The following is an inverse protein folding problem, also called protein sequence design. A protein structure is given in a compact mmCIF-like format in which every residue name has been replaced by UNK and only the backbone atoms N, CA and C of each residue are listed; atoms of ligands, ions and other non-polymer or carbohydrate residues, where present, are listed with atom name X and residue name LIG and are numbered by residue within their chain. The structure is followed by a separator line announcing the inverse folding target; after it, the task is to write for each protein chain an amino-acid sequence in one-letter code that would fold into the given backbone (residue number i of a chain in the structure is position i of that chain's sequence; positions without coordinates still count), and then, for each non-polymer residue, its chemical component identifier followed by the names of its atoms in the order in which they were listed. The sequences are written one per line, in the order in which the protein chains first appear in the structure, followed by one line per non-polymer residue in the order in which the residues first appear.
data_IF_877998749530
#
_entry.id   IF_877998749530
#
_cell.length_a   1.000
_cell.length_b   1.000
_cell.length_c   1.000
_cell.angle_alpha   90.00
_cell.angle_beta   90.00
_cell.angle_gamma   90.00
#
_symmetry.space_group_name_H-M   'P 1'
#
loop_
_entity.id
_entity.type
_entity.pdbx_description
1 polymer ?
#
# COMPACT_ATOMS: atom_id res chain seq x y z
N UNK A 1 -48.16 71.50 10.55
CA UNK A 1 -49.35 69.98 9.76
C UNK A 1 -50.08 71.27 8.51
N UNK A 2 -50.24 71.06 7.52
CA UNK A 2 -50.32 69.91 6.74
C UNK A 2 -49.66 69.82 5.18
N UNK A 3 -49.81 68.90 4.75
CA UNK A 3 -49.94 68.30 3.12
C UNK A 3 -50.02 68.85 2.00
N UNK A 4 -48.70 68.52 1.25
CA UNK A 4 -49.56 68.26 -0.39
C UNK A 4 -47.81 67.12 -1.05
N UNK A 5 -47.64 66.28 -1.91
CA UNK A 5 -48.50 65.84 -2.97
C UNK A 5 -47.76 66.13 -4.05
N UNK A 6 -47.39 65.75 -4.77
CA UNK A 6 -46.63 65.67 -6.31
C UNK A 6 -47.08 63.93 -6.53
N UNK A 7 -47.77 63.77 -7.80
CA UNK A 7 -47.85 62.68 -8.95
C UNK A 7 -47.15 63.39 -10.18
N UNK A 8 -47.51 61.72 -10.94
CA UNK A 8 -47.32 61.74 -12.61
C UNK A 8 -46.40 62.39 -13.20
N UNK A 9 -45.26 61.91 -14.17
CA UNK A 9 -45.80 60.86 -15.30
C UNK A 9 -44.12 60.33 -15.70
N UNK A 10 -43.88 59.55 -16.46
CA UNK A 10 -43.17 58.95 -17.26
C UNK A 10 -42.45 59.80 -18.24
N UNK A 11 -41.31 59.31 -18.62
CA UNK A 11 -40.50 59.86 -19.93
C UNK A 11 -40.11 58.50 -20.52
N UNK A 12 -40.30 58.50 -21.85
CA UNK A 12 -40.17 57.27 -22.54
C UNK A 12 -38.56 57.98 -23.06
N UNK A 13 -37.61 56.57 -22.73
CA UNK A 13 -36.12 56.63 -23.60
C UNK A 13 -36.36 56.45 -24.91
N UNK A 14 -35.50 56.70 -25.64
CA UNK A 14 -35.25 56.41 -26.93
C UNK A 14 -34.42 55.14 -27.28
N UNK A 15 -34.67 54.35 -28.01
CA UNK A 15 -33.91 53.07 -28.78
C UNK A 15 -32.48 53.64 -29.22
N UNK A 16 -31.06 53.51 -28.35
CA UNK A 16 -30.25 53.63 -28.60
C UNK A 16 -29.78 52.33 -29.86
N UNK A 17 -29.18 52.95 -31.22
CA UNK A 17 -28.37 51.57 -32.06
C UNK A 17 -27.31 51.10 -31.81
N UNK A 18 -27.80 49.48 -31.65
CA UNK A 18 -26.46 48.74 -31.81
C UNK A 18 -25.07 49.06 -32.83
N UNK A 19 -25.09 50.01 -32.88
CA UNK A 19 -23.36 50.37 -33.74
C UNK A 19 -22.96 51.28 -32.97
N UNK A 20 -21.64 51.02 -32.49
CA UNK A 20 -20.41 51.43 -31.93
C UNK A 20 -19.97 50.80 -30.75
N UNK A 21 -18.90 49.86 -31.08
CA UNK A 21 -18.01 48.95 -29.62
C UNK A 21 -17.36 48.45 -30.29
N UNK A 22 -16.74 48.42 -31.55
CA UNK A 22 -15.33 47.45 -32.10
C UNK A 22 -14.14 47.91 -31.26
N UNK A 23 -13.95 47.37 -30.07
CA UNK A 23 -12.79 47.82 -30.12
C UNK A 23 -11.58 46.89 -30.46
N UNK A 24 -10.67 47.33 -31.29
CA UNK A 24 -9.64 46.48 -31.88
C UNK A 24 -8.39 46.47 -31.19
N UNK A 25 -8.49 44.49 -30.58
CA UNK A 25 -7.71 44.23 -29.69
C UNK A 25 -6.48 43.53 -30.75
N UNK A 26 -5.69 43.99 -31.07
CA UNK A 26 -4.01 44.59 -31.71
C UNK A 26 -3.48 43.38 -30.75
N UNK A 27 -3.44 41.65 -31.17
CA UNK A 27 -2.97 40.52 -30.59
C UNK A 27 -1.26 41.24 -30.64
N UNK A 28 -0.70 41.63 -29.46
CA UNK A 28 0.60 41.67 -29.04
C UNK A 28 1.13 40.39 -28.79
N UNK A 29 2.08 39.78 -30.13
CA UNK A 29 2.37 38.89 -29.85
C UNK A 29 3.43 38.81 -29.08
N UNK A 30 3.79 37.65 -27.77
CA UNK A 30 5.11 37.94 -26.78
C UNK A 30 6.20 37.44 -27.71
N UNK A 31 7.49 38.42 -27.37
CA UNK A 31 8.47 37.87 -28.23
C UNK A 31 9.37 36.65 -28.22
N UNK A 32 9.38 35.51 -29.12
CA UNK A 32 10.03 34.31 -29.11
C UNK A 32 10.88 34.22 -27.77
N UNK A 33 10.92 33.53 -26.84
CA UNK A 33 11.49 32.83 -25.79
C UNK A 33 13.07 32.20 -26.33
N UNK A 34 14.39 33.15 -26.12
CA UNK A 34 15.22 32.64 -26.60
C UNK A 34 15.70 31.38 -25.91
N UNK A 35 15.36 30.19 -27.31
CA UNK A 35 15.81 28.87 -27.35
C UNK A 35 17.15 28.49 -25.90
N UNK A 36 16.64 28.23 -24.98
CA UNK A 36 17.62 27.58 -24.02
C UNK A 36 18.77 26.11 -24.61
N UNK A 37 19.90 26.45 -24.23
CA UNK A 37 20.98 25.76 -25.34
C UNK A 37 20.37 24.42 -24.40
N UNK A 38 20.57 23.76 -26.04
CA UNK A 38 20.29 22.01 -25.48
C UNK A 38 21.49 21.72 -24.55
N UNK A 39 21.07 21.19 -23.29
CA UNK A 39 22.22 20.67 -22.22
C UNK A 39 22.43 19.36 -23.18
N UNK A 40 23.67 19.42 -22.96
CA UNK A 40 24.23 17.96 -23.62
C UNK A 40 23.79 17.13 -23.27
N UNK A 41 23.36 15.77 -22.90
CA UNK A 41 23.09 14.55 -22.69
C UNK A 41 24.17 14.17 -21.07
N UNK A 42 24.01 14.17 -20.03
CA UNK A 42 24.65 14.23 -19.04
C UNK A 42 25.55 12.72 -18.96
N UNK A 43 26.68 12.53 -19.62
CA UNK A 43 27.26 11.42 -19.65
C UNK A 43 28.25 11.03 -18.50
N UNK A 44 28.03 10.27 -17.23
CA UNK A 44 29.06 10.21 -16.17
C UNK A 44 29.55 9.29 -16.86
N UNK A 45 30.91 9.77 -16.16
CA UNK A 45 32.10 8.39 -16.31
C UNK A 45 31.92 6.79 -16.49
N UNK A 46 32.83 6.30 -17.13
CA UNK A 46 32.83 5.18 -17.20
C UNK A 46 32.37 4.25 -16.18
N UNK A 47 33.16 4.95 -14.37
CA UNK A 47 32.79 3.78 -13.21
C UNK A 47 31.85 4.25 -12.94
N UNK A 48 30.89 5.58 -12.83
CA UNK A 48 29.95 6.21 -12.06
C UNK A 48 28.65 5.43 -13.51
N UNK A 49 29.04 5.01 -14.94
CA UNK A 49 28.30 4.63 -15.72
C UNK A 49 28.07 2.77 -14.86
N UNK A 50 29.16 2.19 -14.34
CA UNK A 50 28.99 0.96 -14.30
C UNK A 50 28.42 0.70 -12.65
N UNK A 51 28.24 1.79 -12.11
CA UNK A 51 27.65 1.55 -10.36
C UNK A 51 26.34 2.26 -10.69
N UNK A 52 25.98 2.84 -11.50
CA UNK A 52 25.06 3.25 -11.99
C UNK A 52 23.81 1.77 -12.42
N UNK A 53 24.49 1.10 -13.46
CA UNK A 53 24.07 0.13 -14.25
C UNK A 53 23.68 -0.82 -12.82
N UNK A 54 24.76 -1.11 -12.11
CA UNK A 54 24.68 -2.28 -11.14
C UNK A 54 23.38 -1.77 -9.97
N UNK A 55 23.62 -0.17 -9.49
CA UNK A 55 22.47 -0.07 -8.96
C UNK A 55 20.60 -0.13 -9.09
N UNK A 56 20.87 -0.17 -10.67
CA UNK A 56 19.25 -0.69 -11.21
C UNK A 56 19.35 -1.52 -11.39
N UNK A 57 20.26 -2.27 -11.63
CA UNK A 57 20.00 -3.89 -11.50
C UNK A 57 19.21 -4.40 -10.40
N UNK A 58 19.74 -3.74 -9.45
CA UNK A 58 19.81 -4.36 -7.88
C UNK A 58 19.06 -3.30 -7.19
N UNK A 59 17.73 -2.72 -7.96
CA UNK A 59 17.13 -1.75 -7.31
C UNK A 59 15.83 -2.15 -6.63
N UNK A 60 15.34 -2.97 -7.45
CA UNK A 60 13.89 -4.21 -7.48
C UNK A 60 13.92 -5.24 -6.24
N UNK A 61 15.63 -5.97 -6.38
CA UNK A 61 15.47 -6.55 -5.50
C UNK A 61 15.87 -6.18 -3.83
N UNK A 62 16.79 -5.04 -3.85
CA UNK A 62 16.63 -4.77 -2.94
C UNK A 62 15.77 -3.69 -2.08
N UNK A 63 14.38 -2.98 -2.84
CA UNK A 63 13.53 -2.48 -2.23
C UNK A 63 12.68 -3.73 -1.77
N UNK A 64 12.52 -4.81 -2.24
CA UNK A 64 11.79 -5.89 -1.38
C UNK A 64 12.63 -6.17 -0.32
N UNK A 65 13.98 -6.21 -0.70
CA UNK A 65 14.60 -6.51 0.74
C UNK A 65 14.29 -6.04 2.06
N UNK A 66 14.18 -4.52 2.00
CA UNK A 66 14.73 -3.58 2.81
C UNK A 66 12.94 -3.78 3.24
N UNK A 67 11.89 -3.58 2.44
CA UNK A 67 10.53 -3.41 2.51
C UNK A 67 10.62 -4.84 3.41
N UNK A 68 10.78 -6.07 3.44
CA UNK A 68 10.52 -7.07 3.96
C UNK A 68 11.34 -7.30 5.26
N UNK A 69 12.84 -6.33 5.19
CA UNK A 69 13.38 -6.30 6.58
C UNK A 69 12.47 -5.34 7.48
N UNK A 70 12.21 -3.96 6.83
CA UNK A 70 11.08 -3.47 7.93
C UNK A 70 10.13 -3.63 8.35
N UNK A 71 9.31 -4.71 7.38
CA UNK A 71 7.96 -5.38 8.09
C UNK A 71 8.77 -6.57 9.43
N UNK A 72 9.20 -7.30 9.12
CA UNK A 72 9.54 -7.91 10.29
C UNK A 72 9.97 -7.08 11.82
N UNK A 73 11.12 -6.17 11.74
CA UNK A 73 11.43 -5.37 12.73
C UNK A 73 10.22 -4.73 13.57
N UNK A 74 9.09 -4.17 12.87
CA UNK A 74 7.93 -3.46 13.57
C UNK A 74 7.11 -4.92 13.92
N UNK A 75 6.94 -6.06 13.03
CA UNK A 75 6.06 -7.19 13.67
C UNK A 75 6.77 -7.98 14.60
N UNK A 76 7.85 -8.38 14.51
CA UNK A 76 8.69 -8.89 15.19
C UNK A 76 9.34 -8.32 16.58
N UNK A 77 9.46 -6.99 16.85
CA UNK A 77 9.45 -6.17 17.44
C UNK A 77 8.50 -5.85 18.34
N UNK A 78 7.12 -5.87 17.95
CA UNK A 78 5.98 -5.64 18.73
C UNK A 78 5.47 -7.25 19.66
N UNK A 79 6.01 -8.03 19.10
CA UNK A 79 5.69 -9.88 19.79
C UNK A 79 6.51 -9.54 20.73
N UNK A 80 8.11 -8.95 20.21
CA UNK A 80 9.06 -9.63 21.69
C UNK A 80 8.84 -8.82 22.34
N UNK A 81 8.68 -7.59 22.41
CA UNK A 81 7.67 -6.17 23.42
C UNK A 81 6.53 -6.92 24.34
N UNK A 82 5.59 -7.29 23.57
CA UNK A 82 4.57 -7.67 24.64
C UNK A 82 4.70 -8.36 25.36
N UNK A 83 5.81 -9.73 24.26
CA UNK A 83 5.21 -11.04 25.36
C UNK A 83 6.34 -10.93 26.27
N UNK A 84 7.64 -10.47 26.15
CA UNK A 84 9.01 -10.25 27.40
C UNK A 84 8.76 -9.00 28.25
N UNK A 85 7.72 -8.14 27.81
CA UNK A 85 7.40 -7.51 29.20
C UNK A 85 6.44 -8.02 29.68
N UNK A 86 6.18 -9.07 29.72
CA UNK A 86 4.99 -9.80 30.71
C UNK A 86 5.83 -10.48 31.74
N UNK A 87 7.04 -10.73 32.20
CA UNK A 87 8.01 -10.88 32.98
C UNK A 87 8.54 -9.66 33.35
N UNK A 88 8.04 -9.27 35.18
CA UNK A 88 8.54 -8.53 36.10
C UNK A 88 10.28 -8.53 35.87
N UNK A 89 11.30 -9.13 35.51
CA UNK A 89 12.31 -9.07 35.72
C UNK A 89 13.15 -8.74 34.25
N UNK A 90 12.16 -8.40 33.22
CA UNK A 90 12.27 -7.84 32.15
C UNK A 90 11.70 -6.55 32.08
N UNK A 91 10.42 -5.74 32.52
CA UNK A 91 10.56 -4.94 32.65
C UNK A 91 9.29 -4.25 33.64
N UNK A 92 9.31 -3.57 34.60
CA UNK A 92 8.63 -2.98 35.43
C UNK A 92 7.38 -2.85 35.52
N UNK A 93 6.86 -3.06 34.12
CA UNK A 93 5.55 -2.85 33.51
C UNK A 93 5.34 -3.18 32.28
N UNK A 94 3.98 -4.02 32.20
CA UNK A 94 3.66 -4.98 30.80
C UNK A 94 3.37 -3.65 29.56
N UNK A 95 3.72 -3.87 28.45
CA UNK A 95 3.73 -3.12 27.73
C UNK A 95 3.11 -3.31 25.98
N UNK A 96 1.59 -3.36 25.93
CA UNK A 96 0.80 -3.39 25.03
C UNK A 96 0.60 -4.66 25.14
N UNK A 97 -0.57 -4.54 24.49
CA UNK A 97 -1.65 -5.95 24.04
C UNK A 97 -1.40 -6.58 22.97
N UNK A 98 -1.88 -7.74 22.57
CA UNK A 98 -2.56 -8.67 21.28
C UNK A 98 -3.12 -8.04 20.06
N UNK A 99 -3.74 -6.12 20.80
CA UNK A 99 -3.87 -5.23 19.77
C UNK A 99 -2.31 -4.54 19.45
N UNK A 100 -1.45 -4.42 20.21
CA UNK A 100 -0.20 -3.51 19.95
C UNK A 100 0.85 -4.59 18.96
N UNK A 101 0.57 -5.68 19.01
CA UNK A 101 0.63 -6.60 17.55
C UNK A 101 0.26 -6.28 16.48
N UNK A 102 -0.91 -6.58 16.21
CA UNK A 102 -1.38 -6.45 15.22
C UNK A 102 -1.20 -4.95 14.77
N UNK A 103 -1.34 -3.85 15.47
CA UNK A 103 -0.93 -2.67 14.82
C UNK A 103 0.92 -2.55 14.19
N UNK A 104 1.48 -3.79 15.07
CA UNK A 104 3.32 -3.48 14.61
C UNK A 104 2.97 -4.30 13.31
N UNK A 105 2.64 -5.54 12.72
CA UNK A 105 2.40 -6.19 11.58
C UNK A 105 1.58 -5.21 10.64
N UNK A 106 1.00 -4.80 10.75
CA UNK A 106 0.14 -4.25 10.32
C UNK A 106 0.67 -2.96 9.15
N UNK A 107 1.23 -1.77 10.66
CA UNK A 107 2.41 -0.77 10.18
C UNK A 107 3.33 -1.25 9.88
N UNK A 108 4.12 -2.06 10.32
CA UNK A 108 4.85 -3.05 8.94
C UNK A 108 5.09 -2.97 7.65
N UNK A 109 3.84 -4.04 7.19
CA UNK A 109 3.34 -3.75 6.09
C UNK A 109 3.35 -2.66 5.25
N UNK A 110 2.54 -1.92 5.90
CA UNK A 110 2.60 -0.36 5.30
C UNK A 110 3.68 0.26 5.09
N UNK A 111 4.63 0.32 5.99
CA UNK A 111 5.85 1.06 5.84
C UNK A 111 6.71 0.09 4.25
N UNK A 112 6.74 -1.45 4.76
CA UNK A 112 7.33 -2.24 3.84
C UNK A 112 6.95 -1.66 2.11
N UNK A 113 5.75 -1.88 1.75
CA UNK A 113 5.11 -1.13 0.32
C UNK A 113 5.57 0.03 0.28
N UNK A 114 5.69 1.07 1.63
CA UNK A 114 5.69 2.28 1.08
C UNK A 114 7.26 2.61 0.51
N UNK A 115 8.01 1.80 1.25
CA UNK A 115 9.51 1.82 0.88
C UNK A 115 9.59 1.19 -0.51
N UNK A 116 8.95 -0.16 -0.87
CA UNK A 116 9.26 -0.96 -2.02
C UNK A 116 8.35 -0.48 -3.84
N UNK A 117 6.61 0.04 -2.75
CA UNK A 117 5.80 -0.15 -4.05
C UNK A 117 6.30 0.83 -5.62
N UNK A 118 6.53 1.95 -5.39
CA UNK A 118 7.45 2.76 -6.32
C UNK A 118 8.89 2.52 -6.74
N UNK A 119 9.16 1.17 -6.36
CA UNK A 119 10.36 0.53 -7.23
C UNK A 119 9.93 -0.96 -7.47
N UNK A 120 9.57 -1.73 -6.68
CA UNK A 120 9.50 -3.18 -7.27
C UNK A 120 8.45 -3.58 -7.88
N UNK A 121 7.03 -2.89 -7.26
CA UNK A 121 5.66 -3.20 -7.13
C UNK A 121 5.28 -3.49 -5.74
N UNK A 122 6.25 -3.59 -4.99
CA UNK A 122 5.91 -3.90 -3.31
C UNK A 122 5.78 -4.89 -3.00
N UNK A 123 5.72 -6.22 -3.89
CA UNK A 123 5.13 -7.38 -3.50
C UNK A 123 5.44 -7.95 -2.04
N UNK A 124 6.80 -7.54 -1.81
CA UNK A 124 7.08 -8.20 -0.41
C UNK A 124 6.64 -9.11 0.84
N UNK A 125 6.35 -10.60 -0.49
CA UNK A 125 5.93 -11.39 -0.37
C UNK A 125 5.78 -12.34 -1.44
N UNK A 126 6.36 -13.68 -0.76
CA UNK A 126 6.18 -14.78 -1.88
C UNK A 126 5.26 -15.19 -3.00
N UNK A 127 4.41 -15.17 -1.58
CA UNK A 127 2.77 -15.70 -2.39
C UNK A 127 2.38 -14.96 -3.09
N UNK A 128 1.78 -13.57 -3.10
CA UNK A 128 1.50 -12.40 -4.20
C UNK A 128 2.84 -12.22 -5.51
N UNK A 129 4.25 -12.59 -5.15
CA UNK A 129 5.14 -12.48 -6.26
C UNK A 129 4.26 -13.77 -7.54
N UNK A 130 4.36 -15.03 -6.69
CA UNK A 130 3.71 -15.69 -7.45
C UNK A 130 2.25 -15.85 -7.82
N UNK A 131 1.47 -15.38 -7.57
CA UNK A 131 -0.09 -14.99 -7.73
C UNK A 131 0.19 -13.90 -8.90
N UNK A 132 1.04 -13.10 -8.86
CA UNK A 132 1.19 -12.50 -10.06
C UNK A 132 1.96 -12.71 -11.01
N UNK A 133 2.80 -13.21 -10.92
CA UNK A 133 3.95 -14.04 -12.21
C UNK A 133 2.75 -14.65 -12.84
N UNK A 134 1.62 -15.72 -12.24
CA UNK A 134 0.39 -16.10 -12.63
C UNK A 134 -0.53 -16.16 -13.15
N UNK A 135 -0.90 -14.77 -12.82
CA UNK A 135 -2.48 -14.33 -13.37
C UNK A 135 -1.88 -12.93 -14.06
N UNK A 136 -1.33 -12.36 -13.50
CA UNK A 136 -1.25 -10.90 -13.89
C UNK A 136 0.58 -10.09 -14.56
N UNK A 137 0.88 -11.34 -15.41
CA UNK A 137 2.18 -11.33 -16.02
C UNK A 137 3.39 -11.01 -16.05
N UNK A 138 3.15 -10.79 -14.27
CA UNK A 138 5.05 -10.42 -14.01
C UNK A 138 5.69 -11.67 -14.18
N UNK A 139 6.90 -11.01 -14.68
CA UNK A 139 8.07 -11.73 -15.39
C UNK A 139 8.68 -13.10 -14.32
N UNK A 140 8.46 -13.97 -14.87
CA UNK A 140 8.70 -15.47 -14.46
C UNK A 140 10.34 -15.45 -13.89
N UNK A 141 11.24 -14.70 -14.55
CA UNK A 141 12.86 -14.82 -14.72
C UNK A 141 13.23 -13.56 -13.26
N UNK A 142 11.86 -13.21 -12.78
CA UNK A 142 12.46 -12.21 -11.71
C UNK A 142 11.79 -12.47 -10.58
N UNK A 143 11.21 -13.69 -10.71
CA UNK A 143 10.50 -14.04 -9.45
C UNK A 143 11.40 -14.96 -8.61
N UNK A 144 12.64 -15.88 -9.02
CA UNK A 144 13.44 -16.43 -7.92
C UNK A 144 14.18 -15.05 -6.80
N UNK A 145 14.65 -13.81 -7.62
CA UNK A 145 15.51 -12.66 -7.20
C UNK A 145 14.78 -12.32 -6.15
N UNK A 146 13.53 -11.79 -6.56
CA UNK A 146 12.50 -11.50 -5.57
C UNK A 146 11.88 -12.19 -4.06
N UNK A 147 12.02 -13.75 -4.67
CA UNK A 147 11.62 -14.28 -3.41
C UNK A 147 13.34 -14.44 -2.69
N UNK A 148 14.12 -14.56 -3.29
CA UNK A 148 15.33 -14.28 -2.36
C UNK A 148 15.64 -13.40 -1.52
N UNK A 149 15.40 -11.93 -2.66
CA UNK A 149 15.56 -10.55 -1.52
C UNK A 149 14.60 -11.14 -0.53
N UNK A 150 13.48 -11.18 -0.52
CA UNK A 150 12.15 -10.90 0.56
C UNK A 150 12.86 -12.07 1.38
N UNK A 151 12.81 -13.07 1.19
CA UNK A 151 13.49 -14.03 2.55
C UNK A 151 14.57 -13.40 3.07
N UNK A 152 15.82 -12.95 2.34
CA UNK A 152 16.69 -12.13 2.96
C UNK A 152 16.41 -10.97 3.82
N UNK A 153 15.83 -10.24 3.23
CA UNK A 153 14.72 -9.30 4.14
C UNK A 153 14.51 -9.55 5.64
N UNK A 154 13.99 -10.83 5.75
CA UNK A 154 13.21 -11.20 6.72
C UNK A 154 14.46 -11.79 7.59
N UNK A 155 15.55 -12.27 7.23
CA UNK A 155 16.61 -12.95 8.10
C UNK A 155 16.84 -11.79 8.93
N UNK A 156 17.54 -10.75 8.11
CA UNK A 156 18.02 -9.20 8.78
C UNK A 156 17.03 -8.95 9.56
N UNK A 157 15.85 -8.27 8.96
CA UNK A 157 14.69 -8.17 9.89
C UNK A 157 14.94 -8.55 11.34
N UNK A 158 14.32 -10.14 11.45
CA UNK A 158 14.91 -11.15 12.72
C UNK A 158 16.12 -10.63 13.33
N UNK A 159 17.48 -10.67 12.95
CA UNK A 159 18.31 -10.14 13.22
C UNK A 159 18.64 -9.08 14.27
N UNK A 160 18.12 -8.02 13.63
CA UNK A 160 18.24 -6.61 13.74
C UNK A 160 17.07 -6.49 15.43
N UNK A 161 15.71 -7.16 15.68
CA UNK A 161 15.16 -7.31 16.27
C UNK A 161 15.91 -7.98 17.44
N UNK A 162 16.38 -9.41 17.45
CA UNK A 162 17.11 -10.10 18.03
C UNK A 162 18.01 -9.83 18.73
N UNK A 163 18.76 -9.07 18.03
CA UNK A 163 20.36 -8.21 18.58
C UNK A 163 19.59 -7.15 19.70
N UNK A 164 18.45 -6.81 19.39
CA UNK A 164 17.73 -5.28 19.98
C UNK A 164 17.25 -6.65 21.54
N UNK A 165 16.41 -7.05 21.46
CA UNK A 165 16.08 -7.69 22.81
C UNK A 165 16.81 -9.26 23.67
N UNK A 166 18.53 -9.26 22.92
CA UNK A 166 18.97 -10.57 23.05
C UNK A 166 18.71 -10.86 24.52
N UNK A 167 18.94 -9.76 25.14
CA UNK A 167 18.76 -10.07 26.83
C UNK A 167 18.33 -9.44 27.48
N UNK A 168 17.08 -9.58 26.99
CA UNK A 168 15.58 -9.51 27.66
C UNK A 168 15.19 -11.27 27.26
N UNK A 169 15.70 -12.09 26.27
CA UNK A 169 15.12 -12.98 25.97
C UNK A 169 16.29 -13.85 27.07
N UNK A 170 17.44 -13.85 27.38
CA UNK A 170 18.11 -14.42 27.82
C UNK A 170 17.72 -14.25 29.32
N UNK A 171 16.94 -13.26 29.76
CA UNK A 171 16.28 -13.17 31.36
C UNK A 171 14.55 -14.38 30.96
N UNK A 172 14.54 -13.61 30.10
CA UNK A 172 12.87 -14.36 29.99
C UNK A 172 12.94 -16.09 30.12
N UNK A 173 13.62 -16.61 28.84
CA UNK A 173 14.18 -18.00 28.55
C UNK A 173 14.86 -18.95 30.40
N UNK A 174 15.19 -17.93 30.98
CA UNK A 174 16.02 -18.65 32.12
C UNK A 174 17.32 -18.76 32.00
N UNK A 175 18.04 -17.67 31.09
CA UNK A 175 19.85 -17.94 30.77
C UNK A 175 20.10 -17.67 29.37
N UNK A 176 21.58 -17.26 29.68
CA UNK A 176 21.89 -16.81 28.23
C UNK A 176 21.95 -18.67 27.46
N UNK A 177 21.75 -18.58 25.93
CA UNK A 177 21.83 -20.06 25.09
C UNK A 177 20.65 -20.49 25.27
N UNK A 178 19.45 -20.21 26.15
CA UNK A 178 18.77 -21.28 26.02
C UNK A 178 17.50 -20.66 25.07
N UNK A 179 17.00 -21.36 24.26
CA UNK A 179 15.88 -21.09 23.37
C UNK A 179 15.13 -22.08 22.82
N UNK A 180 13.87 -21.51 22.83
CA UNK A 180 12.85 -22.30 23.10
C UNK A 180 11.61 -21.77 22.22
N UNK A 181 10.67 -22.70 21.74
CA UNK A 181 9.99 -22.20 20.84
C UNK A 181 8.63 -21.22 21.31
N UNK A 182 9.13 -20.38 22.67
CA UNK A 182 8.27 -19.50 23.52
C UNK A 182 8.58 -18.81 22.71
N UNK A 183 9.89 -17.79 22.56
CA UNK A 183 10.68 -16.75 21.78
C UNK A 183 11.03 -16.78 20.42
N UNK A 184 11.35 -18.51 19.92
CA UNK A 184 10.71 -18.17 18.57
C UNK A 184 9.47 -17.97 17.87
N UNK A 185 8.30 -17.55 18.36
CA UNK A 185 7.39 -17.78 18.26
C UNK A 185 7.05 -15.61 17.88
N UNK A 186 8.11 -15.10 18.58
CA UNK A 186 8.33 -13.57 18.02
C UNK A 186 8.62 -13.63 16.46
N UNK A 187 9.31 -14.43 16.18
CA UNK A 187 9.94 -14.27 14.98
C UNK A 187 9.34 -15.24 13.69
N UNK A 188 8.70 -16.15 14.33
CA UNK A 188 8.01 -17.05 13.30
C UNK A 188 6.73 -17.57 13.63
N UNK A 189 5.79 -18.68 12.48
CA UNK A 189 4.92 -18.65 13.32
C UNK A 189 4.86 -19.90 13.83
N UNK A 190 3.53 -20.38 14.55
CA UNK A 190 3.74 -21.96 15.51
C UNK A 190 2.40 -22.09 15.62
N UNK A 191 1.58 -23.16 15.60
CA UNK A 191 0.14 -23.31 15.72
C UNK A 191 -0.61 -23.27 17.47
N UNK A 192 -1.73 -23.07 17.86
CA UNK A 192 -1.71 -23.41 19.30
C UNK A 192 -2.14 -25.20 19.55
N UNK A 193 -2.13 -25.32 20.34
CA UNK A 193 -2.09 -26.43 20.68
C UNK A 193 -3.26 -27.80 20.58
N UNK A 194 -4.80 -26.53 20.53
CA UNK A 194 -5.74 -27.28 19.97
C UNK A 194 -6.08 -27.07 18.64
N UNK A 195 -5.44 -27.20 17.83
CA UNK A 195 -5.82 -26.84 16.40
C UNK A 195 -4.83 -27.91 15.91
N UNK A 196 -6.21 -28.82 14.77
CA UNK A 196 -5.80 -29.49 13.76
C UNK A 196 -5.04 -29.29 12.82
N UNK A 197 -4.15 -30.09 12.28
CA UNK A 197 -2.90 -29.25 11.11
C UNK A 197 -4.31 -29.12 9.62
N UNK A 198 -5.48 -29.70 9.67
CA UNK A 198 -6.08 -28.69 8.46
C UNK A 198 -6.84 -27.68 8.81
N UNK A 199 -6.95 -27.42 10.14
CA UNK A 199 -7.66 -26.12 10.68
C UNK A 199 -6.58 -24.89 10.82
N UNK A 200 -5.32 -25.55 10.98
CA UNK A 200 -3.96 -24.21 10.60
C UNK A 200 -3.92 -24.28 9.41
N UNK A 201 -3.89 -25.04 8.05
CA UNK A 201 -3.66 -25.07 6.73
C UNK A 201 -5.16 -23.64 6.53
N UNK A 202 -5.78 -23.89 6.67
CA UNK A 202 -7.38 -23.46 6.21
C UNK A 202 -7.20 -21.67 7.19
N UNK A 203 -6.54 -21.53 7.78
CA UNK A 203 -6.47 -19.94 8.69
C UNK A 203 -5.45 -19.45 8.16
N UNK A 204 -4.49 -20.13 7.80
CA UNK A 204 -3.29 -19.73 6.51
C UNK A 204 -3.81 -19.53 5.45
N UNK A 205 -4.30 -20.34 4.54
CA UNK A 205 -5.02 -20.40 3.17
C UNK A 205 -6.01 -18.65 3.53
N UNK A 206 -6.95 -19.03 4.22
CA UNK A 206 -7.64 -17.75 4.37
C UNK A 206 -7.72 -16.59 4.18
N UNK A 207 -6.46 -16.31 5.67
CA UNK A 207 -5.74 -15.26 5.74
C UNK A 207 -5.01 -14.50 4.75
N UNK A 208 -4.41 -15.56 3.82
CA UNK A 208 -3.68 -15.27 2.82
C UNK A 208 -4.52 -14.95 1.38
N UNK A 209 -5.42 -15.57 1.40
CA UNK A 209 -6.51 -15.24 0.36
C UNK A 209 -7.18 -13.79 0.62
N UNK A 210 -7.68 -13.03 1.51
CA UNK A 210 -8.39 -11.91 2.18
C UNK A 210 -6.75 -11.13 1.45
N UNK A 211 -5.93 -11.23 2.04
CA UNK A 211 -4.80 -10.55 1.58
C UNK A 211 -4.81 -10.60 0.46
N UNK A 212 -4.50 -11.07 -0.73
CA UNK A 212 -4.45 -11.14 -1.79
C UNK A 212 -5.48 -10.54 -3.19
N UNK A 213 -7.16 -10.84 -2.51
CA UNK A 213 -8.13 -10.30 -2.84
C UNK A 213 -8.28 -9.16 -2.59
N UNK A 214 -8.08 -8.82 -1.31
CA UNK A 214 -8.03 -7.26 -1.43
C UNK A 214 -6.76 -6.17 -1.71
N UNK A 215 -5.55 -7.14 -2.08
CA UNK A 215 -4.61 -6.56 -3.08
C UNK A 215 -5.29 -6.59 -4.59
N UNK A 216 -5.20 -6.94 -4.58
CA UNK A 216 -6.10 -7.39 -6.41
C UNK A 216 -7.91 -6.35 -6.15
N UNK A 217 -8.55 -5.81 -5.45
CA UNK A 217 -9.67 -4.90 -5.45
C UNK A 217 -8.73 -3.31 -5.05
N UNK A 218 -7.99 -3.12 -4.44
CA UNK A 218 -7.13 -1.89 -4.27
C UNK A 218 -5.87 -1.55 -5.32
N UNK A 219 -5.37 -2.20 -6.60
CA UNK A 219 -4.78 -2.18 -7.38
C UNK A 219 -6.02 -1.84 -8.69
N UNK A 220 -6.45 -2.36 -8.51
CA UNK A 220 -7.42 -2.51 -10.00
C UNK A 220 -7.85 -1.20 -9.56
N UNK A 221 -7.49 -0.32 -10.88
CA UNK A 221 -8.39 0.67 -11.82
C UNK A 221 -9.43 1.04 -12.45
N UNK A 222 -9.93 -0.37 -12.67
CA UNK A 222 -11.55 -0.24 -13.16
C UNK A 222 -12.56 -0.37 -11.66
N UNK A 223 -12.06 -0.84 -10.33
CA UNK A 223 -12.86 -0.93 -9.61
C UNK A 223 -12.50 0.55 -8.68
N UNK A 224 -12.99 0.78 -6.85
CA UNK A 224 -12.81 1.92 -6.85
C UNK A 224 -11.63 2.03 -6.26
N UNK A 225 -10.05 2.02 -6.32
CA UNK A 225 -8.99 1.83 -5.81
C UNK A 225 -8.65 3.27 -5.77
N UNK A 226 -7.99 3.16 -4.31
CA UNK A 226 -7.65 4.43 -3.63
C UNK A 226 -6.77 5.11 -4.65
N UNK A 227 -6.46 6.61 -3.72
CA UNK A 227 -5.58 7.49 -4.32
C UNK A 227 -4.55 6.79 -4.63
N UNK A 228 -3.70 7.49 -5.75
CA UNK A 228 -2.05 7.34 -5.81
C UNK A 228 -1.25 7.55 -4.30
N UNK A 229 -0.98 6.50 -3.78
CA UNK A 229 -0.22 6.98 -2.81
C UNK A 229 -0.83 6.28 -1.49
N UNK A 230 -2.04 5.88 -1.76
CA UNK A 230 -2.82 5.38 -0.14
C UNK A 230 -2.93 3.50 -0.77
N UNK A 231 -2.34 3.44 -1.13
CA UNK A 231 -2.52 1.49 -0.79
C UNK A 231 -1.52 1.05 0.42
N UNK A 232 -0.67 1.67 0.56
CA UNK A 232 -0.07 1.49 2.36
C UNK A 232 -0.84 1.31 3.23
N UNK A 233 -1.90 2.26 3.30
CA UNK A 233 -2.52 2.53 3.98
C UNK A 233 -3.69 1.53 4.37
N UNK A 234 -4.31 1.37 3.07
CA UNK A 234 -5.18 0.20 2.66
C UNK A 234 -4.47 -1.15 3.08
N UNK A 235 -3.48 -1.57 2.80
CA UNK A 235 -2.92 -2.71 3.04
C UNK A 235 -2.73 -2.80 5.06
N UNK A 236 -2.20 -1.94 5.45
CA UNK A 236 -2.22 -1.11 7.38
C UNK A 236 -3.51 -2.04 7.46
N UNK A 237 -4.73 -1.34 7.14
CA UNK A 237 -6.19 -1.95 7.71
C UNK A 237 -6.59 -3.19 7.04
N UNK A 238 -5.98 -3.80 6.28
CA UNK A 238 -6.43 -5.29 5.34
C UNK A 238 -5.36 -6.08 6.89
N UNK A 239 -4.19 -5.40 7.10
CA UNK A 239 -3.44 -6.45 7.97
C UNK A 239 -3.70 -6.54 9.55
N UNK A 240 -4.67 -5.36 10.00
CA UNK A 240 -4.62 -5.00 11.00
C UNK A 240 -5.84 -5.86 11.43
N UNK A 241 -6.67 -5.82 10.28
CA UNK A 241 -8.26 -6.35 10.30
C UNK A 241 -8.18 -7.90 10.62
N UNK A 242 -7.17 -8.48 9.63
CA UNK A 242 -6.35 -9.50 9.61
C UNK A 242 -6.58 -10.40 10.83
N UNK A 243 -5.18 -9.34 11.43
CA UNK A 243 -4.98 -10.30 12.87
C UNK A 243 -5.76 -10.14 13.79
N UNK A 244 -6.71 -8.74 13.87
CA UNK A 244 -7.77 -8.83 15.25
C UNK A 244 -8.85 -9.81 14.93
N UNK A 245 -8.91 -10.15 13.41
CA UNK A 245 -10.75 -11.27 13.48
C UNK A 245 -9.74 -12.45 13.16
N UNK A 246 -8.69 -13.12 12.29
CA UNK A 246 -7.97 -14.06 12.49
C UNK A 246 -7.02 -14.56 12.91
N UNK A 247 -6.05 -14.01 13.72
CA UNK A 247 -4.66 -13.60 13.69
C UNK A 247 -4.56 -15.09 14.78
N UNK A 248 -5.44 -15.41 15.94
CA UNK A 248 -5.17 -16.23 17.15
C UNK A 248 -4.70 -17.43 16.30
N UNK A 249 -4.81 -18.12 15.51
CA UNK A 249 -5.40 -19.53 15.22
C UNK A 249 -4.02 -19.85 14.81
N UNK A 250 -3.23 -19.39 14.16
CA UNK A 250 -2.06 -19.59 13.67
C UNK A 250 -0.80 -19.65 14.23
N UNK A 251 -0.90 -18.69 15.42
CA UNK A 251 0.47 -18.19 16.29
C UNK A 251 0.25 -18.26 17.49
N UNK A 252 1.51 -18.95 18.46
CA UNK A 252 1.71 -19.56 19.63
C UNK A 252 2.15 -17.76 20.25
N UNK A 253 2.75 -17.46 19.80
CA UNK A 253 3.09 -15.76 20.45
C UNK A 253 2.13 -14.98 19.87
N UNK A 254 1.73 -14.38 19.31
CA UNK A 254 0.94 -13.60 18.87
C UNK A 254 0.77 -13.24 17.60
N UNK A 255 1.42 -13.91 16.44
CA UNK A 255 1.28 -13.82 15.40
C UNK A 255 1.13 -14.71 13.82
N UNK A 256 0.20 -14.26 13.19
CA UNK A 256 0.22 -14.95 11.97
C UNK A 256 1.20 -14.87 10.58
N UNK A 257 1.08 -15.61 9.49
CA UNK A 257 2.69 -15.77 9.16
C UNK A 257 1.49 -15.30 7.37
N UNK A 258 0.40 -15.24 6.92
CA UNK A 258 0.33 -15.04 5.20
C UNK A 258 1.44 -14.67 4.36
N UNK A 259 2.42 -15.10 4.19
CA UNK A 259 3.28 -14.21 3.93
C UNK A 259 4.95 -15.67 4.29
N UNK A 260 5.10 -16.14 3.23
CA UNK A 260 6.23 -17.31 3.23
C UNK A 260 6.95 -16.80 3.60
N UNK A 261 8.18 -15.46 3.03
CA UNK A 261 9.24 -14.90 3.36
C UNK A 261 9.26 -13.81 5.01
N UNK A 262 8.15 -14.12 5.60
CA UNK A 262 7.98 -13.07 7.04
C UNK A 262 7.98 -14.47 7.67
N UNK A 263 7.70 -15.27 7.51
CA UNK A 263 8.13 -17.10 8.52
C UNK A 263 9.36 -17.42 8.29
N UNK A 264 9.44 -18.10 6.72
CA UNK A 264 10.53 -18.68 6.51
C UNK A 264 12.12 -18.02 6.66
N UNK A 265 11.84 -16.36 6.41
CA UNK A 265 13.47 -15.77 6.46
C UNK A 265 13.82 -15.43 8.35
N UNK A 266 12.84 -15.68 9.02
CA UNK A 266 13.36 -15.53 10.70
C UNK A 266 13.70 -17.00 10.80
N UNK A 267 12.81 -18.18 10.59
CA UNK A 267 13.32 -19.46 10.83
C UNK A 267 14.70 -19.49 10.29
N UNK A 268 15.34 -19.64 9.11
CA UNK A 268 16.80 -19.41 8.55
C UNK A 268 17.78 -18.70 9.97
N UNK A 269 17.00 -17.25 10.36
CA UNK A 269 17.56 -16.32 11.46
C UNK A 269 17.91 -17.16 12.78
N UNK A 270 16.55 -18.21 13.19
CA UNK A 270 16.66 -18.91 14.55
C UNK A 270 17.45 -19.98 14.37
N UNK A 271 17.84 -20.44 13.35
CA UNK A 271 18.66 -21.45 13.10
C UNK A 271 20.25 -21.29 13.40
N UNK A 272 20.47 -19.85 13.06
CA UNK A 272 21.55 -19.15 13.17
C UNK A 272 21.78 -18.86 14.66
N UNK A 273 20.84 -18.21 15.38
CA UNK A 273 20.24 -18.24 16.74
C UNK A 273 20.47 -19.27 17.75
N UNK A 274 20.75 -20.31 17.57
CA UNK A 274 20.65 -21.14 18.24
C UNK A 274 19.52 -22.04 18.57
N UNK A 275 18.50 -21.49 18.38
CA UNK A 275 17.06 -22.46 18.50
C UNK A 275 16.93 -23.74 17.73
N UNK A 276 18.16 -24.20 17.08
CA UNK A 276 18.34 -25.79 16.62
C UNK A 276 17.19 -26.55 15.63
N UNK A 277 17.26 -27.82 15.67
CA UNK A 277 15.69 -28.13 14.62
C UNK A 277 14.48 -28.03 15.26
N UNK A 278 13.75 -27.92 16.23
CA UNK A 278 12.52 -27.60 16.56
C UNK A 278 11.89 -26.79 16.03
N UNK A 279 12.53 -25.53 14.88
CA UNK A 279 12.04 -24.48 14.43
C UNK A 279 11.13 -25.51 13.19
N UNK A 280 12.29 -26.53 12.63
CA UNK A 280 11.45 -27.13 11.30
C UNK A 280 10.54 -28.00 11.68
N UNK A 281 10.75 -29.09 12.92
CA UNK A 281 10.64 -30.30 12.96
C UNK A 281 9.06 -30.90 13.88
N UNK A 282 8.48 -28.97 14.08
CA UNK A 282 7.27 -28.92 15.07
C UNK A 282 6.27 -29.12 13.66
N UNK A 283 5.21 -30.02 14.46
CA UNK A 283 4.05 -31.03 13.85
C UNK A 283 4.61 -31.12 12.38
N UNK A 284 5.56 -31.90 12.48
CA UNK A 284 5.56 -32.74 11.47
C UNK A 284 5.95 -31.85 10.03
N UNK A 285 7.00 -30.66 9.81
CA UNK A 285 7.08 -30.11 9.07
C UNK A 285 6.00 -28.78 9.33
N UNK A 286 5.60 -28.25 9.88
CA UNK A 286 4.60 -27.20 9.47
C UNK A 286 5.24 -26.05 8.89
N UNK A 287 6.44 -25.48 9.18
CA UNK A 287 6.47 -24.65 8.82
C UNK A 287 6.59 -24.26 7.00
N UNK A 288 6.41 -25.91 6.20
CA UNK A 288 6.90 -25.95 4.87
C UNK A 288 4.91 -26.00 4.32
N UNK A 289 4.30 -26.99 5.14
CA UNK A 289 2.84 -27.24 4.75
C UNK A 289 1.59 -25.82 5.22
N UNK A 290 2.07 -25.65 6.06
CA UNK A 290 1.28 -24.32 6.69
C UNK A 290 2.06 -22.61 6.12
N UNK A 291 2.84 -22.50 6.67
CA UNK A 291 2.98 -20.65 6.26
C UNK A 291 3.18 -20.73 4.99
N UNK A 292 4.13 -21.64 4.30
CA UNK A 292 4.48 -21.49 2.69
C UNK A 292 3.21 -22.14 2.11
N UNK A 293 2.38 -23.13 1.70
CA UNK A 293 2.17 -24.02 0.85
C UNK A 293 0.70 -23.25 0.47
N UNK A 294 0.21 -23.20 2.48
CA UNK A 294 -1.02 -22.42 2.41
C UNK A 294 -1.27 -21.61 1.96
N UNK A 295 -0.24 -20.07 2.29
CA UNK A 295 -0.25 -19.04 1.68
C UNK A 295 -0.13 -19.07 0.45
N UNK A 296 0.97 -20.02 -0.51
CA UNK A 296 0.82 -19.11 -1.86
C UNK A 296 -0.72 -19.58 -2.36
N UNK A 297 -0.98 -21.27 -1.87
CA UNK A 297 -2.57 -21.54 -2.68
C UNK A 297 -3.64 -20.72 -1.95
N UNK A 298 -3.53 -20.16 -1.02
CA UNK A 298 -4.56 -18.85 -0.64
C UNK A 298 -4.43 -17.67 -1.40
N UNK A 299 -3.52 -16.75 -2.08
CA UNK A 299 -2.98 -15.98 -3.04
C UNK A 299 -3.21 -16.75 -4.09
N UNK A 300 -3.18 -17.47 -4.74
CA UNK A 300 -3.69 -17.91 -6.09
C UNK A 300 -5.02 -18.07 -5.92
N UNK A 301 -5.83 -18.63 -5.19
CA UNK A 301 -7.14 -19.02 -5.20
C UNK A 301 -7.66 -17.72 -4.94
N UNK A 302 -7.48 -16.61 -4.47
CA UNK A 302 -7.96 -15.14 -4.22
C UNK A 302 -7.62 -14.62 -5.42
N UNK A 303 -6.72 -14.43 -6.24
CA UNK A 303 -6.30 -13.45 -7.66
C UNK A 303 -7.40 -14.65 -8.69
N UNK A 304 -7.30 -15.75 -9.10
CA UNK A 304 -8.24 -16.19 -9.61
C UNK A 304 -9.69 -16.55 -9.53
N UNK A 305 -10.14 -16.23 -8.03
CA UNK A 305 -11.41 -15.46 -7.92
C UNK A 305 -12.09 -14.47 -8.10
N UNK A 306 -10.67 -13.32 -7.88
CA UNK A 306 -10.87 -11.87 -8.43
C UNK A 306 -10.91 -11.66 -9.92
N UNK A 307 -10.12 -12.56 -10.59
CA UNK A 307 -10.17 -12.44 -12.14
C UNK A 307 -11.23 -13.15 -12.89
N UNK A 308 -11.96 -13.68 -11.91
CA UNK A 308 -12.89 -14.78 -13.13
C UNK A 308 -14.63 -14.13 -12.80
N UNK A 309 -14.59 -13.54 -10.94
CA UNK A 309 -15.84 -12.60 -11.13
C UNK A 309 -16.01 -11.19 -11.00
N UNK A 310 -14.75 -10.44 -10.62
CA UNK A 310 -14.96 -9.00 -10.39
C UNK A 310 -13.85 -8.36 -12.00
N UNK A 311 -12.85 -9.00 -11.69
CA UNK A 311 -11.95 -8.30 -13.29
C UNK A 311 -12.86 -7.92 -14.11
N UNK A 312 -12.94 -6.70 -14.86
CA UNK A 312 -13.74 -6.24 -15.96
C UNK A 312 -12.80 -5.71 -17.02
N UNK A 313 -12.05 -5.98 -17.61
CA UNK A 313 -11.56 -4.93 -18.44
C UNK A 313 -12.03 -3.94 -18.99
N UNK A 314 -12.98 -4.52 -20.04
CA UNK A 314 -13.75 -3.25 -20.98
C UNK A 314 -14.65 -2.64 -20.29
N UNK A 315 -15.11 -2.75 -18.32
CA UNK A 315 -15.73 -1.63 -17.99
C UNK A 315 -16.05 0.24 -18.21
N UNK A 316 -14.75 0.87 -18.35
CA UNK A 316 -14.66 1.73 -19.17
C UNK A 316 -15.22 2.38 -20.66
N UNK A 317 -15.17 1.31 -21.47
CA UNK A 317 -16.07 1.45 -22.54
C UNK A 317 -17.26 1.17 -22.18
N UNK A 318 -18.13 0.52 -21.39
CA UNK A 318 -19.66 0.63 -21.55
C UNK A 318 -20.15 1.74 -20.79
N UNK A 319 -19.72 2.34 -19.83
CA UNK A 319 -19.87 3.43 -19.23
C UNK A 319 -20.19 4.98 -19.82
N UNK A 320 -18.76 4.89 -20.37
CA UNK A 320 -18.95 5.73 -21.83
C UNK A 320 -20.38 5.58 -23.02
N UNK A 321 -20.34 4.00 -23.38
CA UNK A 321 -21.06 3.72 -24.02
C UNK A 321 -23.21 3.80 -23.56
N UNK A 322 -23.27 3.71 -22.28
CA UNK A 322 -25.09 4.06 -21.87
C UNK A 322 -24.68 5.30 -21.00
N UNK A 323 -24.05 6.31 -21.11
CA UNK A 323 -24.03 7.72 -20.86
C UNK A 323 -24.72 8.41 -22.30
N UNK A 324 -26.25 7.81 -22.78
CA UNK A 324 -26.71 8.61 -23.99
C UNK A 324 -27.20 9.76 -23.24
N UNK A 325 -26.93 10.56 -24.39
CA UNK A 325 -26.85 12.20 -24.19
C UNK A 325 -27.95 13.03 -23.68
N UNK A 326 -29.09 12.79 -23.77
CA UNK A 326 -30.34 12.92 -23.59
C UNK A 326 -30.59 13.26 -22.37
N UNK A 327 -30.20 12.55 -20.97
CA UNK A 327 -30.42 12.84 -19.72
C UNK A 327 -30.06 14.06 -19.09
N UNK A 328 -28.86 14.64 -20.03
CA UNK A 328 -28.09 15.82 -19.05
C UNK A 328 -28.43 17.39 -19.62
N UNK A 329 -29.49 17.29 -20.79
CA UNK A 329 -29.92 18.30 -21.55
C UNK A 329 -31.14 19.03 -20.47
N UNK A 330 -31.67 17.79 -19.44
CA UNK A 330 -32.90 18.17 -19.22
C UNK A 330 -32.67 18.70 -17.33
N UNK A 331 -31.46 18.54 -16.67
CA UNK A 331 -30.82 18.91 -15.96
C UNK A 331 -30.53 20.39 -15.57
N UNK A 332 -29.33 20.66 -16.90
CA UNK A 332 -28.99 22.19 -16.97
C UNK A 332 -30.19 22.95 -17.23
N UNK A 333 -31.18 22.64 -17.31
CA UNK A 333 -31.79 23.70 -18.04
C UNK A 333 -33.01 24.38 -16.99
N UNK A 334 -32.94 23.57 -15.75
CA UNK A 334 -33.55 23.78 -14.25
C UNK A 334 -32.43 24.45 -13.36
N UNK A 335 -31.24 23.92 -13.31
CA UNK A 335 -29.97 24.74 -12.68
C UNK A 335 -30.18 25.66 -12.62
N UNK A 336 -30.06 26.63 -14.19
CA UNK A 336 -30.10 27.58 -14.73
C UNK A 336 -31.57 28.74 -14.60
N UNK A 337 -32.03 28.47 -14.01
CA UNK A 337 -33.62 29.06 -13.62
C UNK A 337 -33.22 29.73 -12.21
N UNK A 338 -33.06 28.40 -11.31
CA UNK A 338 -33.09 29.08 -10.17
C UNK A 338 -31.67 29.53 -9.76
N UNK A 339 -30.52 29.64 -9.99
CA UNK A 339 -29.47 30.83 -10.00
C UNK A 339 -29.50 32.01 -10.00
N UNK A 340 -30.46 32.36 -10.91
CA UNK A 340 -30.74 33.82 -11.81
C UNK A 340 -31.91 35.00 -10.28
N UNK A 341 -31.95 33.79 -9.82
CA UNK A 341 -33.34 34.60 -8.78
C UNK A 341 -32.61 34.92 -7.49
N UNK A 342 -31.36 34.00 -7.20
CA UNK A 342 -31.01 34.45 -5.80
C UNK A 342 -29.35 35.03 -5.44
N UNK A 343 -29.46 35.86 -6.64
CA UNK A 343 -27.57 36.70 -6.32
C UNK A 343 -28.35 38.37 -6.10
N UNK A 344 -29.21 38.76 -5.28
CA UNK A 344 -29.19 40.12 -4.72
C UNK A 344 -29.08 39.79 -3.14
N UNK A 345 -28.21 39.47 -2.59
CA UNK A 345 -27.95 40.47 -1.42
C UNK A 345 -26.61 39.87 -0.62
N UNK A 346 -26.04 40.88 -0.02
CA UNK A 346 -25.03 40.94 0.69
C UNK A 346 -23.87 39.53 0.40
N UNK A 347 -22.53 40.36 0.37
CA UNK A 347 -21.05 40.53 1.50
C UNK A 347 -20.37 41.17 1.06
N UNK A 348 -19.99 42.31 2.10
CA UNK A 348 -18.56 43.20 1.91
C UNK A 348 -17.51 42.49 2.40
N UNK A 349 -15.95 42.73 1.93
CA UNK A 349 -14.59 42.40 2.80
C UNK A 349 -14.61 41.45 3.27
N UNK A 350 -13.08 40.92 2.91
CA UNK A 350 -12.01 40.13 3.26
C UNK A 350 -10.68 39.86 2.11
N UNK A 351 -9.79 40.17 2.37
CA UNK A 351 -8.55 39.75 1.61
C UNK A 351 -8.05 38.43 1.43
N UNK A 352 -7.44 38.06 0.36
CA UNK A 352 -6.67 36.75 0.02
C UNK A 352 -5.61 36.91 -0.10
N UNK A 353 -4.41 36.31 1.35
CA UNK A 353 -3.23 35.37 0.40
C UNK A 353 -3.45 33.83 1.09
N UNK A 354 -3.25 33.33 0.55
CA UNK A 354 -3.34 32.13 0.52
C UNK A 354 -2.15 31.23 -1.29
N UNK A 355 -1.24 30.71 -0.78
CA UNK A 355 -0.13 30.06 -1.80
C UNK A 355 -0.83 28.96 -2.22
N UNK A 356 -0.51 28.42 -3.51
CA UNK A 356 -1.02 27.27 -3.97
C UNK A 356 0.36 27.22 -4.69
N UNK A 357 0.77 25.62 -4.06
CA UNK A 357 1.91 25.07 -4.76
C UNK A 357 1.31 23.92 -5.43
N UNK A 358 1.44 24.17 -6.51
CA UNK A 358 1.40 23.06 -7.80
C UNK A 358 2.76 22.00 -7.82
N UNK A 359 1.65 20.67 -7.37
CA UNK A 359 2.55 19.87 -7.28
C UNK A 359 1.99 18.62 -8.62
N UNK A 360 3.47 18.67 -10.03
CA UNK A 360 2.91 17.98 -11.05
C UNK A 360 2.82 16.19 -10.89
N UNK A 361 2.19 15.68 -10.97
CA UNK A 361 1.73 14.58 -11.23
C UNK A 361 2.45 14.06 -12.16
N UNK A 362 3.30 12.84 -11.46
CA UNK A 362 4.22 11.63 -12.60
C UNK A 362 3.03 10.76 -12.93
N UNK A 363 2.78 10.63 -14.00
CA UNK A 363 1.89 10.00 -14.37
C UNK A 363 2.83 8.10 -14.26
N UNK A 364 2.53 7.49 -13.72
CA UNK A 364 3.35 5.99 -13.56
C UNK A 364 2.49 4.70 -14.65
N UNK A 365 2.66 5.03 -15.59
CA UNK A 365 2.27 4.24 -16.68
C UNK A 365 2.58 2.39 -16.72
N UNK A 366 1.85 1.92 -16.14
CA UNK A 366 2.05 0.46 -16.22
C UNK A 366 2.40 0.22 -18.06
N UNK A 367 3.27 -0.32 -17.97
CA UNK A 367 4.35 -1.59 -18.95
C UNK A 367 3.23 -2.09 -20.15
N UNK A 368 2.79 -1.28 -21.27
CA UNK A 368 2.41 -1.67 -22.67
C UNK A 368 3.30 -2.98 -23.03
N UNK A 369 2.98 -4.36 -23.76
CA UNK A 369 3.36 -4.91 -24.37
C UNK A 369 3.70 -5.08 -25.35
N UNK A 370 4.73 -3.60 -26.36
CA UNK A 370 4.56 -3.99 -27.50
C UNK A 370 6.20 -3.58 -27.92
N UNK A 371 6.91 -4.75 -28.36
CA UNK A 371 8.26 -4.29 -28.92
C UNK A 371 7.71 -6.04 -29.88
N UNK A 372 7.98 -5.77 -31.13
CA UNK A 372 7.87 -7.27 -32.32
C UNK A 372 9.48 -7.48 -32.04
N UNK A 373 9.54 -9.12 -32.17
CA UNK A 373 10.57 -9.81 -32.80
C UNK A 373 12.19 -9.56 -32.66
#
# INVERSE_FOLDING_TARGET
MPSAGFTTRPVSMPRMSTDDTKVHVEAVIPPEKPALPELEPFTPPTKERLLWRIRNAIREPMAEFLGVAVFVIFGAGADAQVTLSTNPSVASVHKGEYISTNFGWGIGLAMAVWISGGISGGHVNPAITLALATWRGFPWRKVPVYIFAQVMGGVVGAGLVYSQYIHAIDIFEGGRGVRTLATAGFFSSFALDYLTAVSCFFSEFLGTAVLAFIIMAATDKNNAAPPSGLLPVVLFLTLLGLGAALGMQTGTSLAFSFNPARDFGPRLFLSMAGYGREVYTYRNQYWLWCPILAAILGAQAAVGVYDIFLYNPNEKESVSASSHPDIIKGRQSQTLTETASATKHDFADEDPHYFYASFTTYDIDYWHPDIPL
#
